data_IF_018863518703
#
_entry.id   IF_018863518703
#
_cell.length_a   1.000
_cell.length_b   1.000
_cell.length_c   1.000
_cell.angle_alpha   90.00
_cell.angle_beta   90.00
_cell.angle_gamma   90.00
#
_symmetry.space_group_name_H-M   'P 1'
#
loop_
_entity.id
_entity.type
_entity.pdbx_description
1 polymer ?
#
# COMPACT_ATOMS: atom_id res chain seq x y z
N UNK A 1 -1.79 31.48 -13.39
CA UNK A 1 -2.96 30.92 -12.99
C UNK A 1 -3.57 31.87 -11.75
N UNK A 2 -4.59 32.71 -12.24
CA UNK A 2 -4.74 33.56 -11.15
C UNK A 2 -5.16 33.62 -9.82
N UNK A 3 -4.96 34.18 -8.88
CA UNK A 3 -4.68 34.41 -7.27
C UNK A 3 -6.44 33.54 -6.88
N UNK A 4 -7.84 34.18 -7.29
CA UNK A 4 -8.81 34.18 -7.30
C UNK A 4 -9.24 32.57 -7.78
N UNK A 5 -8.70 32.10 -8.44
CA UNK A 5 -8.86 30.73 -9.02
C UNK A 5 -8.09 29.53 -7.76
N UNK A 6 -7.24 29.69 -7.18
CA UNK A 6 -6.43 28.85 -5.87
C UNK A 6 -7.36 29.25 -4.83
N UNK A 7 -8.12 30.28 -4.82
CA UNK A 7 -9.28 30.37 -3.39
C UNK A 7 -10.62 29.61 -3.84
N UNK A 8 -10.78 29.88 -4.92
CA UNK A 8 -12.44 28.99 -5.40
C UNK A 8 -11.90 27.34 -4.80
N UNK A 9 -10.87 26.75 -5.58
CA UNK A 9 -10.41 25.54 -5.16
C UNK A 9 -10.12 25.07 -4.19
N UNK A 10 -9.57 26.30 -3.34
CA UNK A 10 -8.99 25.52 -1.81
C UNK A 10 -10.24 25.55 -0.96
N UNK A 11 -11.41 26.58 -1.27
CA UNK A 11 -12.74 26.53 -0.64
C UNK A 11 -13.50 25.10 -1.33
N UNK A 12 -13.38 24.95 -2.71
CA UNK A 12 -14.09 24.07 -2.57
C UNK A 12 -14.02 22.41 -2.14
N UNK A 13 -12.49 22.36 -1.84
CA UNK A 13 -11.97 21.36 -0.98
C UNK A 13 -12.37 21.49 0.23
N UNK A 14 -12.68 22.72 0.61
CA UNK A 14 -13.41 22.57 2.26
C UNK A 14 -14.72 22.60 2.67
N UNK A 15 -15.37 23.15 1.32
CA UNK A 15 -16.92 22.48 1.43
C UNK A 15 -17.29 20.87 0.93
N UNK A 16 -16.09 19.89 0.62
CA UNK A 16 -16.26 18.71 0.23
C UNK A 16 -15.87 18.04 1.98
N UNK A 17 -15.66 18.88 3.00
CA UNK A 17 -15.28 18.10 4.34
C UNK A 17 -17.22 18.39 5.27
N UNK A 18 -17.77 18.20 4.98
CA UNK A 18 -18.83 18.21 5.79
C UNK A 18 -20.14 17.65 5.79
N UNK A 19 -19.93 16.26 4.52
CA UNK A 19 -20.82 14.96 4.33
C UNK A 19 -20.23 14.20 4.56
N UNK A 20 -18.82 13.60 5.52
CA UNK A 20 -18.50 12.05 5.64
C UNK A 20 -19.93 11.46 6.10
N UNK A 21 -21.14 11.36 5.25
CA UNK A 21 -21.93 9.93 5.48
C UNK A 21 -21.26 9.24 6.42
N UNK A 22 -21.62 9.15 7.70
CA UNK A 22 -20.53 7.76 8.42
C UNK A 22 -20.50 6.52 7.96
N UNK A 23 -20.03 6.02 7.21
CA UNK A 23 -19.49 4.80 6.36
C UNK A 23 -19.80 4.28 8.07
N UNK A 24 -20.54 3.42 7.95
CA UNK A 24 -20.20 2.13 9.04
C UNK A 24 -18.75 0.84 9.02
N UNK A 25 -18.56 1.39 7.92
CA UNK A 25 -17.25 0.26 7.32
C UNK A 25 -16.03 1.55 7.33
N UNK A 26 -14.84 0.98 7.84
CA UNK A 26 -13.69 1.15 8.12
C UNK A 26 -12.74 1.62 6.89
N UNK A 27 -12.87 3.14 6.95
CA UNK A 27 -12.32 4.27 5.78
C UNK A 27 -10.84 4.44 7.12
N UNK A 28 -10.15 4.04 6.60
CA UNK A 28 -8.64 4.63 6.82
C UNK A 28 -7.41 5.89 6.52
N UNK A 29 -7.02 6.44 6.94
CA UNK A 29 -5.97 7.24 6.25
C UNK A 29 -4.99 7.02 7.29
N UNK A 30 -3.85 6.50 6.01
CA UNK A 30 -2.46 6.32 6.86
C UNK A 30 -1.32 6.65 5.85
N UNK A 31 -0.71 8.12 7.35
CA UNK A 31 0.80 8.93 6.52
C UNK A 31 2.10 7.98 7.12
N UNK A 32 2.94 8.32 6.20
CA UNK A 32 4.29 7.67 6.84
C UNK A 32 5.15 8.10 6.21
N UNK A 33 6.13 8.63 6.75
CA UNK A 33 7.52 8.80 6.99
C UNK A 33 8.68 7.86 6.80
N UNK A 34 9.62 7.68 5.76
CA UNK A 34 10.70 7.24 6.16
C UNK A 34 12.22 7.68 5.45
N UNK A 35 13.05 7.09 5.96
CA UNK A 35 14.14 7.48 5.90
C UNK A 35 15.18 6.52 5.22
N UNK A 36 15.99 5.94 4.62
CA UNK A 36 16.47 4.87 4.18
C UNK A 36 18.20 5.67 3.53
N UNK A 37 18.99 4.50 4.67
CA UNK A 37 20.05 5.26 4.73
C UNK A 37 21.17 4.93 3.49
N UNK A 38 20.87 3.70 2.98
CA UNK A 38 21.69 3.37 1.92
C UNK A 38 21.11 3.80 0.80
N UNK A 39 20.80 4.57 0.34
CA UNK A 39 20.06 5.83 -0.90
C UNK A 39 20.03 6.69 -0.67
N UNK A 40 20.28 7.38 0.74
CA UNK A 40 20.14 8.40 1.39
C UNK A 40 18.45 9.26 0.96
N UNK A 41 17.26 8.11 0.83
CA UNK A 41 16.09 8.77 0.49
C UNK A 41 14.90 8.86 1.72
N UNK A 42 14.64 10.09 1.50
CA UNK A 42 13.13 10.22 2.24
C UNK A 42 12.39 9.77 1.31
N UNK A 43 10.95 9.19 1.83
CA UNK A 43 9.92 8.32 1.62
C UNK A 43 8.78 9.24 2.42
N UNK A 44 7.86 9.67 1.47
CA UNK A 44 6.40 9.98 2.27
C UNK A 44 5.43 9.10 1.59
N UNK A 45 4.68 8.43 2.23
CA UNK A 45 3.52 7.72 1.68
C UNK A 45 1.95 8.37 2.55
N UNK A 46 0.95 8.23 1.41
CA UNK A 46 -0.36 8.29 1.70
C UNK A 46 -0.98 7.15 1.55
N UNK A 47 -1.71 6.46 1.94
CA UNK A 47 -2.20 5.30 1.94
C UNK A 47 -3.75 5.06 2.90
N UNK A 48 -5.35 5.53 1.50
CA UNK A 48 -6.18 4.98 1.77
C UNK A 48 -6.73 3.68 1.82
N UNK A 49 -6.96 3.04 3.15
CA UNK A 49 -8.23 2.27 3.05
C UNK A 49 -9.57 2.30 3.55
N UNK A 50 -10.52 0.99 2.22
CA UNK A 50 -11.93 1.76 2.07
C UNK A 50 -12.54 0.25 2.58
N UNK A 51 -12.99 0.13 3.38
CA UNK A 51 -14.23 -1.11 3.02
C UNK A 51 -15.82 -1.10 3.09
N UNK A 52 -16.36 -1.53 1.57
CA UNK A 52 -17.42 -1.54 1.26
C UNK A 52 -18.34 -1.78 2.44
N UNK A 53 -18.35 -2.84 3.17
CA UNK A 53 -19.14 -3.49 4.00
C UNK A 53 -19.80 -4.90 3.75
N UNK A 54 -19.25 -5.12 2.55
CA UNK A 54 -19.59 -6.56 1.78
C UNK A 54 -18.46 -7.21 1.52
N UNK A 55 -17.51 -7.05 2.65
CA UNK A 55 -16.51 -8.15 1.82
C UNK A 55 -15.69 -7.28 1.25
N UNK A 56 -15.46 -6.49 0.56
CA UNK A 56 -14.49 -6.20 -0.77
C UNK A 56 -14.19 -5.20 -0.09
N UNK A 57 -12.52 -4.57 -0.12
CA UNK A 57 -11.67 -3.55 0.14
C UNK A 57 -11.14 -2.82 -1.18
N UNK A 58 -10.96 -1.64 -1.06
CA UNK A 58 -9.69 -0.99 -1.43
C UNK A 58 -8.99 -0.44 -0.97
N UNK A 59 -7.56 -0.44 -1.59
CA UNK A 59 -6.73 0.35 -1.10
C UNK A 59 -6.06 1.10 -2.33
N UNK A 60 -5.63 2.64 -1.71
CA UNK A 60 -4.98 3.36 -2.52
C UNK A 60 -4.09 4.01 -2.04
N UNK A 61 -2.54 3.77 -2.70
CA UNK A 61 -1.25 4.23 -2.00
C UNK A 61 -0.61 5.41 -3.32
N UNK A 62 -0.40 6.46 -2.51
CA UNK A 62 0.59 7.52 -3.05
C UNK A 62 1.88 7.60 -2.43
N UNK A 63 3.26 7.41 -2.81
CA UNK A 63 4.55 7.50 -2.64
C UNK A 63 5.19 8.64 -3.53
N UNK A 64 5.89 9.49 -2.52
CA UNK A 64 6.96 10.03 -2.74
C UNK A 64 8.49 9.91 -2.27
N UNK A 65 9.58 10.58 -3.24
CA UNK A 65 10.17 10.33 -2.28
C UNK A 65 11.16 11.80 -2.72
N UNK A 66 12.36 12.36 -2.66
CA UNK A 66 13.36 13.43 -2.35
C UNK A 66 14.12 13.05 -4.55
N UNK A 67 14.52 13.95 -5.06
CA UNK A 67 15.38 13.44 -5.99
C UNK A 67 16.55 13.42 -5.64
N UNK A 68 16.97 14.74 -5.07
CA UNK A 68 18.66 14.78 -4.26
C UNK A 68 18.39 14.03 -2.98
N UNK A 69 20.15 14.73 -2.19
CA UNK A 69 20.59 14.12 -1.12
C UNK A 69 19.59 15.02 0.33
N UNK A 70 19.18 16.21 -0.34
CA UNK A 70 18.36 16.91 0.35
C UNK A 70 16.94 16.77 1.22
N UNK A 71 17.11 16.51 2.35
CA UNK A 71 15.41 16.65 3.05
C UNK A 71 14.59 17.35 2.82
N UNK A 72 13.40 16.53 2.04
CA UNK A 72 12.30 17.22 1.66
C UNK A 72 12.52 17.91 0.45
N UNK A 73 13.63 18.25 -0.16
CA UNK A 73 14.28 18.80 -1.44
C UNK A 73 13.45 18.09 -2.49
N UNK A 74 13.03 18.71 -3.65
CA UNK A 74 12.43 17.89 -4.98
C UNK A 74 11.72 17.05 -4.48
N UNK A 75 10.34 16.82 -4.07
CA UNK A 75 10.14 15.59 -3.92
C UNK A 75 8.84 15.55 -4.77
N UNK A 76 8.92 14.07 -5.79
CA UNK A 76 8.39 13.81 -6.93
C UNK A 76 7.59 12.48 -6.33
N UNK A 77 6.54 12.12 -7.31
CA UNK A 77 5.94 11.42 -6.82
C UNK A 77 6.45 10.24 -7.68
N UNK A 78 6.83 8.79 -7.17
CA UNK A 78 7.75 7.94 -7.13
C UNK A 78 7.18 7.03 -7.51
N UNK A 79 5.43 6.46 -7.66
CA UNK A 79 4.36 5.35 -8.28
C UNK A 79 3.44 5.59 -7.35
N UNK A 80 2.24 5.09 -7.46
CA UNK A 80 0.82 4.86 -6.53
C UNK A 80 0.45 3.13 -6.98
N UNK A 81 -0.19 3.01 -6.02
CA UNK A 81 -0.54 1.79 -6.33
C UNK A 81 -2.15 1.56 -5.82
N UNK A 82 -2.89 1.37 -6.68
CA UNK A 82 -4.43 0.54 -6.40
C UNK A 82 -4.31 -0.74 -6.25
N UNK A 83 -5.51 -1.01 -4.68
CA UNK A 83 -5.42 -2.45 -4.87
C UNK A 83 -7.07 -2.50 -4.65
N UNK A 84 -7.51 -3.66 -4.99
CA UNK A 84 -9.08 -4.36 -4.75
C UNK A 84 -8.51 -5.82 -4.39
N UNK A 85 -9.73 -6.18 -3.56
CA UNK A 85 -9.36 -7.54 -3.12
C UNK A 85 -11.06 -7.65 -1.93
N UNK A 86 -11.03 -8.93 -2.56
CA UNK A 86 -12.40 -9.68 -1.49
C UNK A 86 -11.65 -10.73 0.20
N UNK A 87 -12.40 -10.02 0.80
CA UNK A 87 -12.07 -11.16 2.36
C UNK A 87 -13.05 -11.59 2.78
N UNK A 88 -12.43 -13.06 3.28
CA UNK A 88 -13.88 -13.13 4.28
C UNK A 88 -13.18 -14.57 5.85
N UNK A 89 -13.91 -14.48 6.65
CA UNK A 89 -13.77 -15.65 8.00
C UNK A 89 -13.72 -17.09 7.21
N UNK A 90 -12.95 -18.00 7.05
CA UNK A 90 -12.60 -19.05 7.37
C UNK A 90 -13.76 -19.93 8.72
N UNK A 91 -13.34 -18.95 9.95
CA UNK A 91 -14.04 -18.98 10.93
C UNK A 91 -13.22 -18.13 12.17
N UNK A 92 -13.96 -18.63 13.41
CA UNK A 92 -13.24 -16.51 14.33
C UNK A 92 -12.39 -16.62 14.65
N UNK A 93 -10.89 -17.35 14.16
CA UNK A 93 -9.50 -17.45 14.24
C UNK A 93 -9.01 -16.91 12.77
N UNK A 94 -9.26 -17.42 11.99
CA UNK A 94 -8.93 -17.55 10.51
C UNK A 94 -9.56 -16.18 9.72
N UNK A 95 -9.24 -15.60 8.78
CA UNK A 95 -9.33 -14.67 7.50
C UNK A 95 -8.58 -14.65 6.21
N UNK A 96 -9.13 -14.89 5.38
CA UNK A 96 -8.28 -15.01 4.40
C UNK A 96 -8.90 -13.94 2.89
N UNK A 97 -8.13 -13.12 2.73
CA UNK A 97 -8.00 -12.16 1.35
C UNK A 97 -7.34 -12.68 0.24
N UNK A 98 -8.27 -12.50 -1.00
CA UNK A 98 -7.59 -12.55 -2.76
C UNK A 98 -7.82 -10.88 -3.48
N UNK A 99 -6.66 -10.44 -3.97
CA UNK A 99 -6.93 -9.47 -4.44
C UNK A 99 -5.92 -9.15 -5.76
N UNK A 100 -5.86 -7.81 -5.83
CA UNK A 100 -4.82 -7.54 -6.96
C UNK A 100 -4.34 -6.14 -6.60
N UNK A 101 -3.17 -5.82 -6.95
CA UNK A 101 -2.62 -4.67 -6.89
C UNK A 101 -2.05 -4.34 -8.24
N UNK A 102 -2.29 -3.18 -8.77
CA UNK A 102 -2.13 -2.35 -9.90
C UNK A 102 -0.97 -0.92 -9.60
N UNK A 103 0.54 -1.09 -9.78
CA UNK A 103 1.22 -0.67 -8.95
C UNK A 103 1.37 0.31 -10.51
N UNK A 104 1.02 1.30 -10.51
CA UNK A 104 1.63 2.90 -11.42
C UNK A 104 3.16 3.32 -10.98
N UNK A 105 4.24 2.93 -12.21
CA UNK A 105 5.58 3.05 -11.82
C UNK A 105 5.77 4.37 -12.67
N UNK A 106 6.94 5.05 -13.18
CA UNK A 106 7.42 6.27 -13.95
C UNK A 106 7.16 5.23 -15.75
N UNK A 107 7.82 4.24 -14.83
CA UNK A 107 8.00 3.44 -16.73
C UNK A 107 7.09 2.07 -17.29
N UNK A 108 5.68 2.23 -16.15
CA UNK A 108 4.91 1.22 -16.39
C UNK A 108 4.11 0.79 -15.79
N UNK A 109 2.79 -0.53 -15.64
CA UNK A 109 2.41 -0.91 -14.45
C UNK A 109 2.79 -2.04 -14.23
N UNK A 110 2.71 -2.51 -12.91
CA UNK A 110 3.09 -4.40 -12.92
C UNK A 110 1.90 -4.36 -11.67
N UNK A 111 1.36 -5.92 -12.08
CA UNK A 111 0.33 -6.43 -12.18
C UNK A 111 0.21 -7.12 -10.50
N UNK A 112 -0.23 -6.92 -9.42
CA UNK A 112 -0.28 -7.98 -8.36
C UNK A 112 -1.15 -8.76 -7.85
N UNK A 113 -1.60 -9.90 -8.48
CA UNK A 113 -2.42 -11.01 -7.69
C UNK A 113 -1.81 -11.57 -6.80
N UNK A 114 -2.38 -11.65 -5.82
CA UNK A 114 -2.29 -11.92 -4.51
C UNK A 114 -3.69 -12.76 -3.78
N UNK A 115 -2.98 -13.52 -2.51
CA UNK A 115 -3.67 -14.53 -1.84
C UNK A 115 -3.13 -14.17 -0.83
N UNK A 116 -4.16 -14.01 1.18
CA UNK A 116 -3.09 -13.37 2.17
C UNK A 116 -4.04 -14.95 3.03
N UNK A 117 -3.45 -14.80 3.64
CA UNK A 117 -4.48 -16.50 5.07
C UNK A 117 -3.94 -15.17 6.23
N UNK A 118 -4.78 -15.27 6.98
CA UNK A 118 -4.67 -14.49 8.47
C UNK A 118 -4.89 -15.16 9.66
N UNK A 119 -3.90 -16.03 10.42
CA UNK A 119 -4.83 -16.46 11.98
C UNK A 119 -4.13 -15.69 13.13
N UNK A 120 -5.27 -15.51 14.26
CA UNK A 120 -5.83 -14.91 15.71
C UNK A 120 -5.23 -16.07 16.59
N UNK A 121 -4.03 -16.47 17.29
CA UNK A 121 -4.32 -16.84 18.73
C UNK A 121 -5.01 -16.51 19.99
N UNK A 122 -5.37 -16.74 20.80
CA UNK A 122 -6.42 -16.68 22.28
C UNK A 122 -5.02 -15.68 23.06
N UNK A 123 -4.09 -16.00 22.98
CA UNK A 123 -3.19 -15.70 23.24
C UNK A 123 -2.55 -13.63 22.89
N UNK A 124 -3.33 -13.84 21.84
CA UNK A 124 -2.41 -12.23 21.26
C UNK A 124 -1.83 -12.68 20.26
N UNK A 125 -1.24 -13.37 20.29
CA UNK A 125 -0.33 -13.77 18.95
C UNK A 125 -0.71 -13.86 17.57
N UNK A 126 -0.46 -13.43 16.20
CA UNK A 126 -1.20 -13.56 15.12
C UNK A 126 0.25 -13.75 13.84
N UNK A 127 -0.29 -14.63 13.21
CA UNK A 127 0.57 -15.49 12.08
C UNK A 127 -0.40 -14.81 10.78
N UNK A 128 0.42 -14.43 9.44
CA UNK A 128 -0.16 -13.38 8.32
C UNK A 128 0.92 -14.76 7.50
N UNK A 129 0.68 -15.02 6.39
CA UNK A 129 0.68 -15.38 5.17
C UNK A 129 0.55 -14.86 4.05
N UNK A 130 1.08 -13.80 2.99
CA UNK A 130 1.16 -13.62 2.18
C UNK A 130 1.69 -14.16 1.27
N UNK A 131 0.84 -14.68 -0.45
CA UNK A 131 2.00 -15.14 -1.68
C UNK A 131 1.20 -13.99 -2.69
N UNK A 132 2.25 -13.35 -3.61
CA UNK A 132 2.20 -12.60 -4.61
C UNK A 132 2.58 -12.53 -5.70
N UNK A 133 2.48 -12.76 -6.72
CA UNK A 133 2.88 -12.43 -8.19
C UNK A 133 2.92 -11.33 -8.86
N UNK A 134 4.70 -10.81 -8.63
CA UNK A 134 4.32 -9.10 -9.58
C UNK A 134 5.03 -9.46 -10.78
N UNK A 135 3.93 -9.19 -12.36
CA UNK A 135 4.38 -8.94 -13.46
C UNK A 135 4.33 -7.65 -14.08
N UNK A 136 5.39 -7.27 -14.77
CA UNK A 136 5.85 -6.30 -15.23
C UNK A 136 5.50 -6.19 -16.39
N UNK A 137 4.52 -4.90 -16.67
CA UNK A 137 4.11 -4.63 -18.58
C UNK A 137 5.03 -4.04 -19.22
N UNK A 138 5.93 -3.87 -18.72
CA UNK A 138 7.12 -2.94 -19.58
C UNK A 138 8.77 -4.04 -19.41
N UNK A 139 9.52 -3.54 -19.86
CA UNK A 139 10.95 -4.39 -20.02
C UNK A 139 11.88 -3.74 -19.33
N UNK A 140 12.14 -4.66 -18.52
CA UNK A 140 13.41 -4.24 -17.71
C UNK A 140 14.99 -4.49 -18.20
N UNK A 141 15.81 -3.90 -17.82
CA UNK A 141 17.07 -4.38 -18.10
C UNK A 141 18.10 -5.63 -17.73
N UNK A 142 17.95 -6.85 -18.34
CA UNK A 142 18.69 -7.99 -17.74
C UNK A 142 20.26 -7.45 -17.85
N UNK A 143 20.69 -8.39 -16.66
CA UNK A 143 22.32 -8.34 -16.50
C UNK A 143 23.08 -8.16 -17.84
N UNK A 144 22.78 -8.97 -18.76
CA UNK A 144 23.29 -9.36 -19.77
C UNK A 144 22.71 -8.20 -21.00
N UNK A 145 22.25 -6.99 -20.28
CA UNK A 145 21.53 -5.90 -20.96
C UNK A 145 20.54 -6.09 -21.75
N UNK A 146 19.80 -7.47 -22.30
CA UNK A 146 18.40 -7.62 -23.24
C UNK A 146 18.05 -7.27 -21.99
N UNK A 147 16.61 -6.66 -22.79
CA UNK A 147 15.32 -5.98 -22.11
C UNK A 147 14.48 -7.37 -21.91
N UNK A 148 13.98 -8.04 -20.93
CA UNK A 148 12.99 -9.03 -20.54
C UNK A 148 11.46 -8.33 -19.65
N UNK A 149 10.77 -9.17 -20.02
CA UNK A 149 9.26 -8.87 -18.86
C UNK A 149 9.69 -9.72 -17.71
N UNK A 150 9.54 -8.73 -16.48
CA UNK A 150 10.28 -9.11 -15.03
C UNK A 150 9.07 -9.90 -14.55
N UNK A 151 8.92 -10.76 -13.81
CA UNK A 151 8.07 -11.74 -13.20
C UNK A 151 8.76 -12.18 -11.59
N UNK A 152 8.13 -11.78 -10.61
CA UNK A 152 8.55 -12.00 -9.18
C UNK A 152 7.62 -12.46 -8.38
N UNK A 153 7.70 -13.87 -8.17
CA UNK A 153 7.00 -14.41 -6.97
C UNK A 153 7.32 -14.25 -5.75
N UNK A 154 6.37 -13.59 -4.64
CA UNK A 154 7.23 -12.88 -3.52
C UNK A 154 6.32 -13.67 -2.34
N UNK A 155 7.00 -14.21 -0.94
CA UNK A 155 6.26 -14.92 -0.04
C UNK A 155 6.34 -13.11 0.92
N UNK A 156 5.33 -12.77 1.51
CA UNK A 156 5.62 -11.83 2.75
C UNK A 156 5.14 -13.12 3.89
N UNK A 157 5.51 -12.78 4.56
CA UNK A 157 4.96 -13.56 6.16
C UNK A 157 5.20 -12.20 7.63
N UNK A 158 4.33 -12.26 8.42
CA UNK A 158 4.44 -11.60 9.33
C UNK A 158 3.54 -12.02 10.72
N UNK A 159 4.93 -12.20 11.65
CA UNK A 159 4.28 -12.73 13.15
C UNK A 159 4.29 -11.00 14.08
N UNK A 160 3.02 -11.63 14.75
CA UNK A 160 2.23 -9.79 15.08
C UNK A 160 2.15 -10.48 16.69
N UNK A 161 1.94 -9.41 17.34
CA UNK A 161 1.94 -9.98 19.11
C UNK A 161 0.99 -8.49 19.66
N UNK A 162 -0.61 -8.91 20.06
CA UNK A 162 -0.76 -7.71 20.81
C UNK A 162 -1.05 -7.80 22.61
N UNK A 163 -0.22 -6.71 23.06
CA UNK A 163 -0.64 -6.60 24.31
C UNK A 163 -1.39 -5.13 24.73
N UNK A 164 -2.28 -5.28 24.90
CA UNK A 164 -3.41 -3.96 25.90
C UNK A 164 -3.45 -3.10 24.55
N UNK A 165 -2.93 -2.32 24.39
CA UNK A 165 -3.11 -1.38 23.75
C UNK A 165 -1.79 -1.27 22.46
N UNK A 166 -0.96 -2.07 22.78
CA UNK A 166 0.51 -2.30 21.87
C UNK A 166 0.22 -3.36 20.89
N UNK A 167 0.36 -3.33 19.98
CA UNK A 167 0.34 -3.91 18.59
C UNK A 167 2.04 -4.02 18.29
N UNK A 168 2.72 -5.45 18.21
CA UNK A 168 3.93 -5.21 17.94
C UNK A 168 3.94 -6.00 16.44
N UNK A 169 4.51 -5.77 15.61
CA UNK A 169 4.64 -7.03 14.10
C UNK A 169 6.22 -6.81 13.58
N UNK A 170 6.44 -7.97 13.53
CA UNK A 170 7.15 -8.44 12.35
C UNK A 170 7.09 -9.19 10.98
N UNK A 171 7.94 -8.54 10.57
CA UNK A 171 6.98 -8.95 9.06
C UNK A 171 9.44 -9.59 7.81
N UNK A 172 8.52 -10.74 7.59
CA UNK A 172 9.79 -11.12 6.73
C UNK A 172 9.31 -11.23 4.57
N UNK A 173 9.90 -10.76 4.25
CA UNK A 173 9.76 -10.64 2.98
C UNK A 173 10.67 -11.66 1.99
N UNK A 174 10.13 -12.77 1.16
CA UNK A 174 10.96 -13.73 0.57
C UNK A 174 10.63 -13.38 -0.80
N UNK A 175 11.65 -13.38 -1.69
CA UNK A 175 11.93 -13.72 -3.20
C UNK A 175 12.96 -13.48 -3.90
N UNK A 176 12.91 -14.22 -5.24
CA UNK A 176 13.91 -14.72 -5.75
C UNK A 176 15.09 -13.19 -6.05
#
# INVERSE_FOLDING_TARGET
MNTSIKYIIASACLFSATSAMANDHKTTIEYRHDYRDGVKKHGDRVKVFLDTGQNIGFELDARYNNEDDGMYNHMTMNGSEFTAFYYDKINANTNWLAGTSLDFTKEGLVYIPFVRLNYQFDNGIRLQGRYKWKVWDYDVNGVDGTPYRSKIQQFDTFVGYRYHDWNFQYQFDIFP
#
